data_IF_516275600617
#
_entry.id   IF_516275600617
#
_cell.length_a   1.000
_cell.length_b   1.000
_cell.length_c   1.000
_cell.angle_alpha   90.00
_cell.angle_beta   90.00
_cell.angle_gamma   90.00
#
_symmetry.space_group_name_H-M   'P 1'
#
loop_
_entity.id
_entity.type
_entity.pdbx_description
1 polymer ?
#
# COMPACT_ATOMS: atom_id res chain seq x y z
N UNK A 1 30.43 0.13 13.59
CA UNK A 1 29.47 1.73 13.00
C UNK A 1 28.02 1.04 13.74
N UNK A 2 27.93 1.93 14.76
CA UNK A 2 26.09 2.03 15.66
C UNK A 2 25.41 2.12 14.50
N UNK A 3 24.65 1.18 13.82
CA UNK A 3 23.28 1.46 13.48
C UNK A 3 22.30 1.97 14.28
N UNK A 4 22.03 3.42 14.27
CA UNK A 4 21.04 3.80 14.97
C UNK A 4 19.97 3.31 14.10
N UNK A 5 18.95 2.32 14.91
CA UNK A 5 17.58 2.07 14.68
C UNK A 5 17.36 3.36 15.22
N UNK A 6 16.52 4.04 13.84
CA UNK A 6 15.70 5.15 14.11
C UNK A 6 14.25 4.70 13.88
N UNK A 7 13.74 4.49 15.01
CA UNK A 7 12.25 3.82 15.62
C UNK A 7 11.77 5.23 14.43
N UNK A 8 10.71 4.95 13.37
CA UNK A 8 9.68 6.26 13.26
C UNK A 8 8.84 6.43 14.33
N UNK A 9 8.92 7.62 14.72
CA UNK A 9 7.81 8.22 15.74
C UNK A 9 6.99 8.06 15.81
N UNK A 10 6.19 7.10 17.04
CA UNK A 10 5.09 6.95 16.75
C UNK A 10 3.82 8.36 16.26
N UNK A 11 4.24 9.75 16.62
CA UNK A 11 3.25 10.91 15.71
C UNK A 11 3.08 10.12 14.08
N UNK A 12 4.64 9.62 13.78
CA UNK A 12 4.56 9.68 12.40
C UNK A 12 3.59 9.02 11.62
N UNK A 13 3.74 7.56 12.29
CA UNK A 13 2.75 6.58 11.84
C UNK A 13 1.16 6.80 12.06
N UNK A 14 0.85 7.70 13.09
CA UNK A 14 -0.61 7.83 13.60
C UNK A 14 -0.70 9.37 12.67
N UNK A 15 -0.08 10.12 11.56
CA UNK A 15 -0.36 11.35 10.28
C UNK A 15 -0.35 9.92 9.22
N UNK A 16 0.16 9.43 8.78
CA UNK A 16 0.12 8.54 7.77
C UNK A 16 -0.61 7.70 7.54
N UNK A 17 -1.43 7.46 9.00
CA UNK A 17 -3.19 6.58 9.27
C UNK A 17 -4.17 7.44 8.69
N UNK A 18 -4.30 8.88 9.46
CA UNK A 18 -4.59 9.45 9.50
C UNK A 18 -4.90 10.17 8.58
N UNK A 19 -3.74 10.46 7.27
CA UNK A 19 -4.20 10.64 5.83
C UNK A 19 -4.25 9.78 4.97
N UNK A 20 -4.32 8.45 5.48
CA UNK A 20 -4.79 7.11 4.26
C UNK A 20 -6.23 7.47 4.78
N UNK A 21 -6.96 7.24 5.76
CA UNK A 21 -8.35 7.12 6.28
C UNK A 21 -8.86 8.58 5.74
N UNK A 22 -8.22 9.67 5.57
CA UNK A 22 -8.82 10.96 5.07
C UNK A 22 -9.17 10.97 3.55
N UNK A 23 -7.96 10.38 2.94
CA UNK A 23 -8.03 9.80 1.26
C UNK A 23 -9.39 8.49 1.13
N UNK A 24 -9.24 7.51 2.18
CA UNK A 24 -10.59 6.52 1.87
C UNK A 24 -11.83 7.50 2.34
N UNK A 25 -11.70 8.39 3.38
CA UNK A 25 -12.94 8.92 3.14
C UNK A 25 -13.32 10.22 2.06
N UNK A 26 -12.34 10.50 1.41
CA UNK A 26 -12.87 11.92 0.35
C UNK A 26 -13.16 10.75 -0.69
N UNK A 27 -12.66 9.74 -0.96
CA UNK A 27 -13.21 8.81 -2.00
C UNK A 27 -14.24 7.78 -2.22
N UNK A 28 -15.11 7.81 -0.73
CA UNK A 28 -16.38 7.24 -0.63
C UNK A 28 -17.17 8.05 -0.50
N UNK A 29 -16.91 9.39 0.01
CA UNK A 29 -17.70 10.72 -0.10
C UNK A 29 -17.85 11.16 -1.30
N UNK A 30 -17.13 11.11 -2.29
CA UNK A 30 -17.24 11.61 -3.71
C UNK A 30 -17.39 10.40 -4.63
N UNK A 31 -17.47 9.24 -4.33
CA UNK A 31 -18.17 8.49 -4.74
C UNK A 31 -19.60 8.21 -4.68
N UNK A 32 -20.48 8.87 -3.28
CA UNK A 32 -21.52 9.08 -2.84
C UNK A 32 -22.15 9.63 -2.95
N UNK A 33 -21.74 10.70 -3.28
CA UNK A 33 -22.26 12.27 -3.74
C UNK A 33 -22.56 12.58 -5.53
N UNK A 34 -22.37 11.24 -6.31
CA UNK A 34 -22.23 11.13 -7.98
C UNK A 34 -23.33 11.29 -8.19
N UNK A 35 -24.21 12.35 -8.93
CA UNK A 35 -25.32 12.38 -9.76
C UNK A 35 -24.87 11.26 -11.30
N UNK A 36 -25.04 10.13 -10.62
CA UNK A 36 -24.67 8.90 -12.36
C UNK A 36 -25.18 7.71 -11.73
N UNK A 37 -25.88 6.90 -13.00
CA UNK A 37 -26.36 5.80 -13.03
C UNK A 37 -25.92 4.92 -11.89
N UNK A 38 -26.92 4.42 -10.91
CA UNK A 38 -26.38 3.43 -10.18
C UNK A 38 -24.82 2.12 -10.49
N UNK A 39 -25.28 1.62 -11.59
CA UNK A 39 -24.37 0.84 -12.20
C UNK A 39 -22.56 1.72 -12.19
N UNK A 40 -22.57 2.73 -13.17
CA UNK A 40 -21.47 3.49 -13.06
C UNK A 40 -20.85 3.54 -11.87
N UNK A 41 -21.54 3.88 -10.67
CA UNK A 41 -21.28 3.82 -9.09
C UNK A 41 -21.08 2.70 -8.69
N UNK A 42 -21.33 1.80 -8.63
CA UNK A 42 -20.94 0.46 -8.47
C UNK A 42 -19.62 -0.25 -8.77
N UNK A 43 -19.83 0.59 -10.27
CA UNK A 43 -18.66 -0.55 -11.09
C UNK A 43 -16.82 0.24 -10.47
N UNK A 44 -17.52 1.71 -10.27
CA UNK A 44 -16.39 2.67 -9.86
C UNK A 44 -15.65 2.37 -8.44
N UNK A 45 -16.91 2.02 -7.53
CA UNK A 45 -16.46 1.69 -6.08
C UNK A 45 -15.73 -0.09 -5.86
N UNK A 46 -15.96 -0.63 -6.81
CA UNK A 46 -15.27 -1.78 -6.95
C UNK A 46 -14.08 -1.90 -8.09
N UNK A 47 -13.98 -0.88 -8.63
CA UNK A 47 -12.80 -0.57 -9.34
C UNK A 47 -11.58 -0.25 -8.06
N UNK A 48 -12.08 0.93 -7.23
CA UNK A 48 -11.10 1.75 -6.54
C UNK A 48 -10.66 0.58 -5.79
N UNK A 49 -11.49 -0.09 -5.08
CA UNK A 49 -11.05 -1.75 -3.72
C UNK A 49 -10.21 -2.16 -4.86
N UNK A 50 -10.40 -3.02 -6.22
CA UNK A 50 -9.40 -3.48 -6.85
C UNK A 50 -8.39 -2.96 -6.99
N UNK A 51 -8.47 -1.77 -6.88
CA UNK A 51 -6.87 -1.03 -7.35
C UNK A 51 -6.26 -1.00 -5.63
N UNK A 52 -7.23 -0.64 -4.66
CA UNK A 52 -6.28 -0.45 -3.54
C UNK A 52 -5.70 -1.71 -2.99
N UNK A 53 -6.69 -3.05 -3.70
CA UNK A 53 -6.12 -3.99 -2.96
C UNK A 53 -4.64 -4.59 -4.13
N UNK A 54 -4.75 -4.42 -5.28
CA UNK A 54 -3.60 -4.48 -6.22
C UNK A 54 -2.35 -3.93 -5.44
N UNK A 55 -2.69 -2.36 -5.71
CA UNK A 55 -1.49 -1.42 -4.74
C UNK A 55 -0.56 -2.03 -3.18
N UNK A 56 -1.90 -3.18 -2.68
CA UNK A 56 -1.00 -3.53 -1.30
C UNK A 56 -0.44 -4.66 -1.68
N UNK A 57 -1.14 -5.40 -2.79
CA UNK A 57 -0.48 -7.13 -3.43
C UNK A 57 1.18 -6.35 -3.94
N UNK A 58 1.28 -5.27 -4.67
CA UNK A 58 2.24 -4.82 -5.57
C UNK A 58 3.53 -4.41 -4.12
N UNK A 59 2.81 -3.77 -3.43
CA UNK A 59 3.92 -3.62 -1.90
C UNK A 59 4.57 -4.76 -1.19
N UNK A 60 3.74 -5.39 -1.14
CA UNK A 60 3.93 -6.78 -0.89
C UNK A 60 5.02 -7.83 -1.59
N UNK A 61 4.52 -7.65 -2.51
CA UNK A 61 5.44 -8.26 -3.96
C UNK A 61 6.90 -7.44 -3.45
N UNK A 62 7.28 -6.28 -3.85
CA UNK A 62 8.74 -5.87 -4.00
C UNK A 62 9.14 -5.90 -1.98
N UNK A 63 8.22 -6.39 -1.33
CA UNK A 63 9.05 -6.70 -0.43
C UNK A 63 9.44 -7.92 -0.10
N UNK A 64 8.49 -9.32 -0.59
CA UNK A 64 9.05 -10.16 -0.37
C UNK A 64 10.10 -10.15 -1.62
N UNK A 65 10.29 -9.31 -2.77
CA UNK A 65 11.61 -9.42 -3.62
C UNK A 65 12.64 -8.96 -3.28
N UNK A 66 12.78 -8.15 -2.42
CA UNK A 66 14.03 -7.55 -1.21
C UNK A 66 14.47 -8.37 -0.44
N UNK A 67 12.95 -9.14 0.42
CA UNK A 67 13.61 -9.98 1.50
C UNK A 67 14.44 -11.08 0.95
N UNK A 68 13.37 -12.04 0.27
CA UNK A 68 14.42 -12.52 -0.38
C UNK A 68 15.70 -12.55 -1.47
N UNK A 69 16.35 -11.23 -1.92
CA UNK A 69 17.57 -10.92 -2.33
C UNK A 69 18.42 -10.66 -1.17
N UNK A 70 18.36 -10.20 0.13
CA UNK A 70 18.67 -10.18 1.00
C UNK A 70 18.84 -11.38 1.56
N UNK A 71 18.50 -12.38 1.47
CA UNK A 71 18.87 -14.04 2.11
C UNK A 71 19.47 -14.94 0.96
N UNK A 72 19.83 -14.42 0.23
CA UNK A 72 20.53 -14.76 -0.63
C UNK A 72 19.55 -16.14 -1.66
N UNK A 73 18.43 -15.93 -1.82
CA UNK A 73 17.44 -16.88 -2.11
C UNK A 73 17.02 -16.20 -3.81
N UNK A 74 17.46 -16.60 -5.06
CA UNK A 74 17.30 -15.97 -6.12
C UNK A 74 15.93 -17.07 -5.69
N UNK A 75 15.00 -16.31 -6.34
CA UNK A 75 13.43 -16.64 -6.88
C UNK A 75 13.45 -16.76 -8.32
N UNK A 76 13.92 -17.77 -8.45
CA UNK A 76 13.12 -17.38 -10.24
C UNK A 76 11.56 -17.72 -10.50
N UNK A 77 11.33 -16.52 -10.01
CA UNK A 77 9.42 -16.49 -10.49
C UNK A 77 9.60 -14.85 -11.31
N UNK A 78 9.73 -14.75 -13.00
CA UNK A 78 9.66 -13.99 -13.73
C UNK A 78 8.02 -14.06 -13.89
N UNK A 79 7.95 -15.07 -13.88
CA UNK A 79 5.91 -15.38 -13.94
C UNK A 79 4.98 -14.70 -12.93
N UNK A 80 5.19 -14.68 -11.76
CA UNK A 80 4.80 -14.04 -10.65
C UNK A 80 5.00 -12.34 -11.07
N UNK A 81 6.10 -12.33 -11.26
CA UNK A 81 6.21 -10.73 -11.38
C UNK A 81 5.27 -10.02 -12.03
N UNK A 82 4.80 -10.55 -13.71
CA UNK A 82 4.40 -10.11 -14.51
C UNK A 82 2.60 -10.20 -13.85
N UNK A 83 2.34 -11.28 -13.12
CA UNK A 83 0.84 -11.10 -12.78
C UNK A 83 0.84 -9.79 -11.59
N UNK A 84 1.80 -9.73 -10.87
CA UNK A 84 1.02 -8.79 -10.24
C UNK A 84 1.33 -7.36 -10.37
N UNK A 85 2.21 -6.94 -11.52
CA UNK A 85 2.55 -5.73 -12.16
C UNK A 85 1.47 -5.83 -13.27
N UNK A 86 1.04 -6.72 -13.63
CA UNK A 86 0.10 -6.80 -14.68
C UNK A 86 -1.31 -6.69 -13.77
N UNK A 87 -1.69 -7.10 -12.97
CA UNK A 87 -2.62 -6.83 -12.40
C UNK A 87 -2.77 -5.41 -11.92
N UNK A 88 -1.97 -4.62 -11.28
CA UNK A 88 -2.05 -3.32 -10.64
C UNK A 88 -2.11 -2.65 -12.33
N UNK A 89 -1.54 -2.57 -13.18
CA UNK A 89 -1.53 -1.78 -14.38
C UNK A 89 -2.97 -1.98 -15.36
N UNK A 90 -3.37 -3.42 -14.96
CA UNK A 90 -5.02 -3.93 -15.35
C UNK A 90 -5.86 -3.21 -14.28
N UNK A 91 -5.86 -3.05 -13.04
CA UNK A 91 -6.73 -2.49 -12.18
C UNK A 91 -6.81 -0.49 -12.62
N UNK A 92 -5.69 -0.13 -12.69
CA UNK A 92 -5.07 1.14 -12.97
C UNK A 92 -5.88 1.84 -14.52
N UNK A 93 -5.96 1.03 -15.07
CA UNK A 93 -6.17 1.48 -16.82
C UNK A 93 -8.23 0.69 -16.46
N UNK A 94 -8.70 0.04 -15.99
CA UNK A 94 -10.13 -0.37 -15.98
C UNK A 94 -10.46 0.86 -14.81
N UNK A 95 -10.21 1.48 -13.89
CA UNK A 95 -10.37 2.69 -13.00
C UNK A 95 -10.19 4.07 -13.94
N UNK A 96 -9.52 4.02 -14.76
CA UNK A 96 -8.96 5.11 -15.40
C UNK A 96 -10.32 5.08 -16.86
N UNK A 97 -10.52 4.08 -17.12
CA UNK A 97 -11.55 3.98 -18.29
C UNK A 97 -12.86 4.29 -17.74
N UNK A 98 -13.53 3.73 -16.61
CA UNK A 98 -14.47 3.82 -15.88
C UNK A 98 -14.34 5.64 -15.90
N UNK A 99 -13.64 6.10 -15.26
CA UNK A 99 -13.53 7.23 -14.98
C UNK A 99 -13.96 8.27 -16.31
N UNK A 100 -13.32 7.89 -17.54
CA UNK A 100 -13.46 8.51 -18.55
C UNK A 100 -14.40 8.48 -19.42
N UNK A 101 -15.12 6.99 -19.56
CA UNK A 101 -16.50 6.44 -19.64
C UNK A 101 -17.58 7.18 -19.45
N UNK A 102 -17.56 8.35 -17.64
CA UNK A 102 -18.65 8.64 -17.51
C UNK A 102 -19.03 10.18 -17.42
N UNK A 103 -20.03 10.16 -18.44
CA UNK A 103 -20.67 11.42 -18.33
C UNK A 103 -21.22 12.45 -17.55
N UNK A 104 -19.83 12.98 -16.71
CA UNK A 104 -20.39 13.58 -15.19
C UNK A 104 -19.66 15.16 -15.98
N UNK A 105 -19.78 16.03 -14.94
CA UNK A 105 -19.16 17.14 -14.70
C UNK A 105 -17.26 17.29 -14.38
N UNK A 106 -16.76 18.21 -15.70
CA UNK A 106 -15.26 17.64 -15.72
C UNK A 106 -14.85 17.90 -14.16
N UNK A 107 -15.28 18.90 -13.73
CA UNK A 107 -14.98 19.33 -12.07
C UNK A 107 -14.75 17.79 -11.08
N UNK A 108 -15.65 16.99 -11.52
CA UNK A 108 -16.19 15.87 -10.58
C UNK A 108 -15.38 14.76 -10.76
N UNK A 109 -15.06 14.51 -12.20
CA UNK A 109 -13.95 13.89 -12.61
C UNK A 109 -12.59 14.14 -12.07
N UNK A 110 -12.25 15.16 -11.98
CA UNK A 110 -10.89 15.42 -12.11
C UNK A 110 -10.70 15.70 -10.38
N UNK A 111 -12.10 15.50 -9.59
CA UNK A 111 -11.49 15.46 -8.11
C UNK A 111 -11.83 13.96 -7.52
N UNK A 112 -12.36 13.06 -8.20
CA UNK A 112 -12.38 11.86 -8.28
C UNK A 112 -10.88 11.33 -8.87
N UNK A 113 -10.31 11.49 -10.18
CA UNK A 113 -9.13 10.86 -10.48
C UNK A 113 -8.30 11.67 -9.61
N UNK A 114 -8.22 13.15 -9.01
CA UNK A 114 -7.11 13.25 -7.96
C UNK A 114 -6.95 12.76 -6.37
N UNK A 115 -8.73 12.19 -6.05
CA UNK A 115 -8.58 11.54 -4.80
C UNK A 115 -7.99 10.28 -5.17
N UNK A 116 -8.30 9.50 -6.15
CA UNK A 116 -8.15 8.19 -6.23
C UNK A 116 -6.23 8.19 -6.21
N UNK A 117 -5.22 8.67 -6.92
CA UNK A 117 -4.01 9.01 -7.06
C UNK A 117 -3.71 9.16 -5.53
N UNK A 118 -4.37 9.79 -5.01
CA UNK A 118 -4.07 10.12 -3.42
C UNK A 118 -4.20 9.02 -2.47
N UNK A 119 -5.56 8.12 -2.56
CA UNK A 119 -5.48 6.66 -1.84
C UNK A 119 -4.44 5.84 -2.22
N UNK A 120 -4.20 6.05 -3.43
CA UNK A 120 -2.66 5.39 -4.06
C UNK A 120 -1.58 5.13 -3.23
N UNK A 121 -1.63 6.90 -3.27
CA UNK A 121 -0.23 7.22 -2.78
C UNK A 121 -0.53 7.00 -1.11
N UNK A 122 -1.64 7.52 -0.41
CA UNK A 122 -1.78 6.50 1.18
C UNK A 122 -1.41 5.12 1.05
N UNK A 123 -1.67 4.05 0.19
CA UNK A 123 -1.82 2.70 0.53
C UNK A 123 -0.42 2.70 0.57
N UNK A 124 0.39 2.88 -0.49
CA UNK A 124 1.48 2.80 -0.54
C UNK A 124 2.58 2.93 0.51
N UNK A 125 2.15 4.26 1.12
CA UNK A 125 2.91 4.97 2.18
C UNK A 125 2.89 3.86 3.67
N UNK A 126 1.09 3.99 3.61
CA UNK A 126 0.59 2.76 4.62
C UNK A 126 1.48 1.59 4.76
N UNK A 127 1.80 0.73 3.34
CA UNK A 127 2.43 -0.38 3.73
C UNK A 127 3.70 -0.66 3.62
N UNK A 128 4.27 0.79 3.33
CA UNK A 128 5.83 0.79 3.87
C UNK A 128 5.85 1.32 5.51
N UNK A 129 5.06 2.21 6.18
CA UNK A 129 5.12 1.92 7.59
C UNK A 129 4.47 0.74 8.25
N UNK A 130 4.11 -0.18 7.50
CA UNK A 130 3.39 -1.19 8.63
C UNK A 130 5.01 -2.39 7.98
N UNK A 131 5.46 -1.90 7.20
CA UNK A 131 7.02 -2.72 6.60
C UNK A 131 7.66 -2.38 7.76
N UNK A 132 8.30 -0.66 7.56
CA UNK A 132 9.25 -0.36 8.99
C UNK A 132 9.30 -0.81 9.93
N UNK A 133 7.61 -0.92 10.76
CA UNK A 133 7.09 -1.38 11.96
C UNK A 133 7.67 -2.77 12.46
N UNK A 134 7.51 -3.69 11.17
CA UNK A 134 7.66 -5.18 11.30
C UNK A 134 9.05 -5.50 11.52
N UNK A 135 10.16 -4.71 10.29
CA UNK A 135 11.42 -5.04 10.28
C UNK A 135 12.06 -3.83 11.93
N UNK A 136 11.66 -3.50 12.39
CA UNK A 136 12.23 -3.09 13.89
C UNK A 136 11.76 -3.84 15.05
N UNK A 137 10.64 -4.49 14.88
CA UNK A 137 10.05 -5.56 15.90
C UNK A 137 11.10 -6.77 15.52
N UNK A 138 11.32 -7.29 14.30
CA UNK A 138 12.04 -8.26 14.11
C UNK A 138 13.55 -8.06 14.25
N UNK A 139 14.18 -6.90 14.29
CA UNK A 139 15.72 -6.13 15.23
C UNK A 139 15.91 -6.52 16.30
N UNK A 140 14.53 -5.87 16.67
CA UNK A 140 14.20 -6.02 18.42
C UNK A 140 14.21 -7.44 19.23
N UNK A 141 13.93 -8.14 18.80
CA UNK A 141 13.70 -9.97 18.63
C UNK A 141 15.21 -10.41 18.48
N UNK A 142 15.50 -10.06 17.51
CA UNK A 142 17.05 -10.64 17.10
C UNK A 142 18.42 -10.17 18.34
N UNK A 143 18.09 -9.05 18.56
CA UNK A 143 18.52 -8.48 19.89
C UNK A 143 18.47 -8.84 20.81
N UNK A 144 17.38 -9.10 21.36
CA UNK A 144 17.07 -9.70 22.77
C UNK A 144 17.63 -11.34 22.44
N UNK A 145 17.71 -11.87 21.34
CA UNK A 145 17.94 -13.75 21.61
C UNK A 145 19.26 -13.57 20.88
N UNK A 146 20.13 -12.45 21.06
CA UNK A 146 21.37 -12.25 21.12
C UNK A 146 22.16 -12.47 22.92
N UNK A 147 21.27 -11.44 23.26
CA UNK A 147 21.06 -11.01 24.54
C UNK A 147 21.27 -12.24 25.62
N UNK A 148 20.11 -13.16 25.55
CA UNK A 148 20.04 -13.62 26.21
C UNK A 148 20.66 -15.07 26.03
N UNK A 149 21.75 -15.43 24.59
CA UNK A 149 22.13 -16.13 24.44
C UNK A 149 24.00 -15.56 24.76
N UNK A 150 23.95 -14.40 25.16
CA UNK A 150 25.29 -14.47 26.29
C UNK A 150 25.37 -14.53 27.08
N UNK A 151 24.54 -14.07 27.95
CA UNK A 151 23.97 -14.09 29.44
C UNK A 151 23.92 -15.77 29.96
N UNK A 152 23.57 -16.88 28.88
CA UNK A 152 23.87 -18.52 29.21
C UNK A 152 25.37 -18.40 29.20
N UNK A 153 26.18 -18.14 27.79
CA UNK A 153 27.28 -18.69 27.70
C UNK A 153 28.49 -17.94 28.65
N UNK A 154 27.92 -17.52 29.83
CA UNK A 154 28.57 -16.37 31.00
C UNK A 154 27.94 -16.98 32.35
N UNK A 155 27.45 -17.74 32.62
CA UNK A 155 27.57 -18.99 33.74
C UNK A 155 27.62 -19.86 33.20
#
# INVERSE_FOLDING_TARGET
MQTLIHRDSKPWQVQVWASFLIAVFLCAVGLSYLPGKDLDRAFMVMGYFFCLSAAFVLAKYVRDQEQSRAEGRLVDTPMFKLVVWGGFFLAMSLTGWGLWRMEVNETYKAFLGVSWLYLITCSFTLAKTLRDRHEADLSEARLAGRASRSNIASE
#
